data_IF_343884168238
#
_entry.id   IF_343884168238
#
_cell.length_a   1.000
_cell.length_b   1.000
_cell.length_c   1.000
_cell.angle_alpha   90.00
_cell.angle_beta   90.00
_cell.angle_gamma   90.00
#
_symmetry.space_group_name_H-M   'P 1'
#
loop_
_entity.id
_entity.type
_entity.pdbx_description
1 polymer ?
#
# COMPACT_ATOMS: atom_id res chain seq x y z
N UNK A 1 -20.06 2.78 14.13
CA UNK A 1 -19.63 2.14 13.43
C UNK A 1 -19.59 0.38 13.62
N UNK A 2 -20.51 0.22 11.95
CA UNK A 2 -21.16 -1.50 12.21
C UNK A 2 -19.58 -2.68 11.83
N UNK A 3 -18.93 -2.97 12.74
CA UNK A 3 -18.06 -3.72 12.47
C UNK A 3 -18.49 -4.79 10.59
N UNK A 4 -18.12 -4.62 9.94
CA UNK A 4 -17.72 -5.10 8.51
C UNK A 4 -17.32 -6.97 8.81
N UNK A 5 -17.90 -7.75 8.14
CA UNK A 5 -17.39 -9.13 8.01
C UNK A 5 -16.19 -8.88 8.10
N UNK A 6 -15.36 -10.40 8.18
CA UNK A 6 -13.90 -10.31 7.82
C UNK A 6 -13.72 -10.47 6.30
N UNK A 7 -14.75 -11.10 5.78
CA UNK A 7 -14.49 -11.02 4.54
C UNK A 7 -14.38 -9.64 3.50
N UNK A 8 -15.64 -8.51 3.93
CA UNK A 8 -15.78 -7.30 3.46
C UNK A 8 -14.61 -6.53 3.55
N UNK A 9 -13.51 -6.68 4.75
CA UNK A 9 -12.50 -5.93 5.24
C UNK A 9 -11.44 -6.88 4.16
N UNK A 10 -11.27 -7.90 3.95
CA UNK A 10 -10.67 -8.44 3.02
C UNK A 10 -10.64 -8.33 1.61
N UNK A 11 -12.00 -8.41 1.24
CA UNK A 11 -12.22 -7.37 -0.03
C UNK A 11 -11.55 -6.22 -0.31
N UNK A 12 -11.79 -4.70 0.41
CA UNK A 12 -11.71 -3.57 0.71
C UNK A 12 -9.69 -3.41 0.50
N UNK A 13 -8.90 -4.23 1.38
CA UNK A 13 -7.34 -4.62 1.16
C UNK A 13 -7.22 -5.13 -0.10
N UNK A 14 -7.56 -6.30 -0.62
CA UNK A 14 -7.60 -6.51 -1.92
C UNK A 14 -7.83 -5.30 -3.11
N UNK A 15 -8.79 -4.56 -3.14
CA UNK A 15 -9.77 -3.43 -3.80
C UNK A 15 -8.29 -2.40 -3.86
N UNK A 16 -8.08 -2.23 -2.30
CA UNK A 16 -6.35 -1.23 -2.54
C UNK A 16 -5.67 -1.65 -2.98
N UNK A 17 -5.03 -2.93 -2.92
CA UNK A 17 -4.32 -3.23 -3.53
C UNK A 17 -4.04 -3.20 -5.20
N UNK A 18 -5.29 -3.59 -5.46
CA UNK A 18 -5.62 -3.27 -7.58
C UNK A 18 -5.04 -2.05 -7.76
N UNK A 19 -5.82 -0.79 -6.65
CA UNK A 19 -5.81 0.63 -7.09
C UNK A 19 -4.12 0.65 -6.84
N UNK A 20 -3.53 1.05 -6.10
CA UNK A 20 -1.59 0.32 -5.65
C UNK A 20 -1.17 -0.02 -6.80
N UNK A 21 -1.40 -1.11 -7.12
CA UNK A 21 -0.63 -1.66 -8.38
C UNK A 21 -0.91 -1.13 -9.66
N UNK A 22 -2.18 -0.71 -9.98
CA UNK A 22 -2.50 0.56 -11.34
C UNK A 22 -1.52 1.63 -11.03
N UNK A 23 -1.62 2.38 -9.67
CA UNK A 23 -0.83 3.81 -9.59
C UNK A 23 0.99 3.06 -10.26
N UNK A 24 1.53 1.97 -9.95
CA UNK A 24 2.81 1.42 -9.89
C UNK A 24 3.19 1.47 -11.90
N UNK A 25 1.93 0.45 -11.85
CA UNK A 25 1.71 0.66 -13.72
C UNK A 25 2.09 1.85 -14.25
N UNK A 26 1.33 2.89 -14.17
CA UNK A 26 1.07 3.92 -14.54
C UNK A 26 2.31 4.63 -14.76
N UNK A 27 3.51 4.51 -13.40
CA UNK A 27 5.09 5.14 -13.77
C UNK A 27 5.46 5.08 -14.99
N UNK A 28 5.29 4.31 -16.07
CA UNK A 28 5.21 3.90 -17.49
C UNK A 28 4.93 4.65 -18.53
N UNK A 29 3.46 4.89 -18.35
CA UNK A 29 3.00 5.39 -19.27
C UNK A 29 2.23 7.20 -19.14
N UNK A 30 2.78 7.58 -17.43
CA UNK A 30 2.85 8.47 -17.23
C UNK A 30 4.47 9.15 -18.03
N UNK A 31 5.27 8.24 -17.70
CA UNK A 31 6.90 8.85 -18.10
C UNK A 31 6.50 9.18 -19.71
N UNK A 32 6.07 8.18 -20.58
CA UNK A 32 5.60 8.32 -22.22
C UNK A 32 5.20 9.71 -21.92
N UNK A 33 3.83 9.93 -21.43
CA UNK A 33 3.03 10.78 -21.70
C UNK A 33 3.81 12.49 -21.36
N UNK A 34 4.81 12.70 -20.34
CA UNK A 34 5.36 13.70 -19.74
C UNK A 34 7.07 14.18 -21.10
N UNK A 35 7.02 12.82 -21.60
CA UNK A 35 7.99 12.70 -22.78
C UNK A 35 7.04 13.08 -23.99
N UNK A 36 5.86 13.05 -24.72
CA UNK A 36 5.27 13.68 -25.52
C UNK A 36 4.80 15.14 -25.09
N UNK A 37 4.44 15.23 -24.25
CA UNK A 37 4.09 16.93 -24.39
C UNK A 37 5.84 17.55 -23.74
N UNK A 38 5.95 17.20 -23.48
CA UNK A 38 7.75 18.11 -23.66
C UNK A 38 8.36 18.45 -25.32
N UNK A 39 8.06 17.31 -25.99
CA UNK A 39 8.27 17.48 -27.64
C UNK A 39 7.41 18.21 -28.34
N UNK A 40 6.44 18.05 -27.80
CA UNK A 40 5.19 19.21 -28.50
C UNK A 40 5.39 20.70 -28.05
N UNK A 41 6.14 20.79 -27.16
CA UNK A 41 6.54 22.31 -26.75
C UNK A 41 5.51 22.40 -25.07
N UNK A 42 4.67 21.48 -25.16
CA UNK A 42 3.51 22.10 -23.63
C UNK A 42 4.60 21.49 -21.96
N UNK A 43 5.45 22.47 -21.93
CA UNK A 43 6.52 22.07 -21.67
C UNK A 43 5.68 22.61 -19.93
N UNK A 44 4.46 23.19 -19.57
CA UNK A 44 4.13 23.60 -18.19
C UNK A 44 3.38 22.23 -17.96
N UNK A 45 2.76 21.99 -18.69
CA UNK A 45 1.76 20.63 -18.58
C UNK A 45 2.82 19.75 -18.39
N UNK A 46 3.59 18.87 -19.05
CA UNK A 46 4.43 18.22 -18.99
C UNK A 46 5.06 18.19 -17.51
N UNK A 47 5.33 19.67 -16.91
CA UNK A 47 5.80 19.50 -15.53
C UNK A 47 4.83 19.34 -14.19
N UNK A 48 3.76 19.79 -14.37
CA UNK A 48 3.05 19.68 -14.23
C UNK A 48 2.34 18.33 -13.55
N UNK A 49 2.00 17.70 -14.58
CA UNK A 49 1.65 16.14 -14.87
C UNK A 49 2.67 15.54 -13.70
N UNK A 50 4.01 15.82 -13.83
CA UNK A 50 5.27 15.69 -13.30
C UNK A 50 5.14 15.49 -11.50
N UNK A 51 4.66 16.69 -11.27
CA UNK A 51 4.54 17.35 -9.97
C UNK A 51 3.18 16.36 -9.12
N UNK A 52 2.46 16.69 -9.94
CA UNK A 52 0.96 15.37 -9.55
C UNK A 52 1.07 14.29 -9.42
N UNK A 53 2.02 13.88 -10.27
CA UNK A 53 2.03 11.93 -9.80
C UNK A 53 3.21 11.85 -9.26
N UNK A 54 3.79 13.21 -8.88
CA UNK A 54 5.00 12.33 -7.64
C UNK A 54 4.70 12.66 -6.47
N UNK A 55 2.81 13.65 -6.88
CA UNK A 55 2.09 13.89 -5.34
C UNK A 55 1.38 12.47 -4.87
N UNK A 56 0.97 12.16 -6.00
CA UNK A 56 0.29 10.89 -5.92
C UNK A 56 1.13 9.15 -5.36
N UNK A 57 1.81 9.70 -5.84
CA UNK A 57 3.34 8.14 -5.63
C UNK A 57 3.91 8.35 -4.04
N UNK A 58 3.91 9.29 -3.49
CA UNK A 58 4.45 10.12 -2.63
C UNK A 58 3.14 9.52 -1.33
N UNK A 59 2.25 10.15 -2.06
CA UNK A 59 0.47 10.24 -1.06
C UNK A 59 0.16 8.10 -1.22
N UNK A 60 0.68 7.19 -1.67
CA UNK A 60 0.50 6.03 -1.44
C UNK A 60 1.64 5.32 -0.43
N UNK A 61 3.07 5.89 -0.77
CA UNK A 61 3.81 5.20 -0.06
C UNK A 61 3.70 5.49 1.75
N UNK A 62 3.46 6.97 1.63
CA UNK A 62 3.12 7.54 2.68
C UNK A 62 2.03 6.20 3.81
N UNK A 63 0.76 5.97 3.00
CA UNK A 63 -0.18 5.48 3.91
C UNK A 63 -0.12 3.73 3.58
N UNK A 64 0.85 3.37 2.87
CA UNK A 64 1.06 1.92 2.76
C UNK A 64 1.54 1.60 4.29
N UNK A 65 2.46 2.54 5.26
CA UNK A 65 2.53 1.99 6.16
C UNK A 65 1.74 1.75 7.43
N UNK A 66 0.95 2.66 7.27
CA UNK A 66 -0.52 2.56 8.00
C UNK A 66 -1.27 1.88 7.92
N UNK A 67 -1.61 1.21 6.72
CA UNK A 67 -2.66 0.47 6.24
C UNK A 67 -1.82 -1.39 6.25
N UNK A 68 -0.62 -1.02 5.72
CA UNK A 68 0.25 -2.45 5.77
C UNK A 68 1.25 -2.31 6.91
N UNK A 69 0.79 -2.31 8.31
CA UNK A 69 2.36 -2.03 9.20
C UNK A 69 2.93 -3.00 9.30
N UNK A 70 4.63 -2.73 9.50
CA UNK A 70 5.22 -4.02 9.51
C UNK A 70 5.25 -4.78 11.23
N UNK A 71 4.71 -3.99 12.09
CA UNK A 71 4.34 -4.38 13.00
C UNK A 71 3.34 -4.18 13.73
N UNK A 72 2.48 -4.81 14.39
CA UNK A 72 1.16 -5.11 14.86
C UNK A 72 1.21 -5.52 16.41
N UNK A 73 0.65 -4.29 17.39
CA UNK A 73 0.34 -4.61 18.48
C UNK A 73 -0.79 -5.93 18.70
N UNK A 74 -0.64 -6.14 20.11
CA UNK A 74 -1.36 -7.80 19.77
C UNK A 74 -3.13 -7.19 20.38
N UNK A 75 -3.21 -5.93 20.78
CA UNK A 75 -4.31 -5.64 20.93
C UNK A 75 -5.31 -4.89 20.04
N UNK A 76 -4.21 -4.28 18.86
CA UNK A 76 -4.24 -3.64 17.97
C UNK A 76 -5.11 -4.32 16.52
N UNK A 77 -5.41 -6.10 16.72
CA UNK A 77 -5.40 -6.89 15.79
C UNK A 77 -7.00 -6.75 15.11
N UNK A 78 -7.03 -6.59 14.03
CA UNK A 78 -8.42 -6.17 13.47
C UNK A 78 -8.76 -7.72 13.12
N UNK A 79 -10.12 -7.80 12.67
CA UNK A 79 -10.90 -9.12 12.22
C UNK A 79 -9.89 -10.44 11.43
N UNK A 80 -9.98 -9.91 10.47
CA UNK A 80 -8.59 -10.84 9.89
C UNK A 80 -7.36 -11.45 9.95
N UNK A 81 -6.72 -10.83 10.96
CA UNK A 81 -5.44 -10.72 11.97
C UNK A 81 -5.51 -11.22 13.08
N UNK A 82 -7.01 -11.55 13.81
CA UNK A 82 -7.58 -12.01 15.19
C UNK A 82 -7.56 -13.09 15.05
N UNK A 83 -7.92 -13.56 13.80
CA UNK A 83 -7.73 -14.70 13.91
C UNK A 83 -7.10 -15.73 13.55
N UNK A 84 -5.83 -15.00 13.10
CA UNK A 84 -4.43 -15.75 13.69
C UNK A 84 -4.17 -16.05 14.95
N UNK A 85 -5.11 -15.97 15.91
CA UNK A 85 -5.52 -16.22 17.28
C UNK A 85 -6.18 -17.23 17.78
N UNK A 86 -6.77 -17.90 16.83
CA UNK A 86 -7.23 -18.67 16.76
C UNK A 86 -6.99 -20.09 17.37
N UNK A 87 -7.35 -20.82 18.03
CA UNK A 87 -6.56 -22.42 18.79
C UNK A 87 -7.07 -23.47 17.90
N UNK A 88 -6.94 -24.56 18.23
CA UNK A 88 -6.97 -26.09 17.40
C UNK A 88 -8.64 -25.82 18.04
N UNK A 89 -9.41 -25.45 19.01
CA UNK A 89 -10.60 -25.82 19.29
C UNK A 89 -11.74 -24.23 18.70
N UNK A 90 -11.41 -23.80 17.98
CA UNK A 90 -11.47 -22.40 16.88
C UNK A 90 -11.96 -21.21 18.18
N UNK A 91 -11.59 -20.63 19.46
CA UNK A 91 -11.33 -19.69 20.40
C UNK A 91 -10.17 -19.12 20.05
N UNK A 92 -10.51 -17.55 19.87
CA UNK A 92 -9.38 -16.91 19.92
C UNK A 92 -8.78 -16.11 20.99
N UNK A 93 -7.42 -16.68 21.38
CA UNK A 93 -6.83 -16.57 22.93
C UNK A 93 -5.74 -15.09 21.95
N UNK A 94 -6.30 -14.09 22.73
CA UNK A 94 -4.99 -12.59 22.91
C UNK A 94 -4.14 -12.90 23.84
N UNK A 95 -2.83 -12.66 23.42
CA UNK A 95 -2.16 -12.52 24.78
C UNK A 95 -2.26 -11.57 25.25
N UNK A 96 -2.44 -11.92 26.34
CA UNK A 96 -2.45 -10.50 28.25
C UNK A 96 -1.05 -10.92 28.75
N UNK A 97 -0.97 -9.64 29.40
CA UNK A 97 0.19 -9.01 29.89
C UNK A 97 0.87 -10.67 30.56
N UNK A 98 0.36 -11.60 30.96
CA UNK A 98 1.44 -12.65 31.74
C UNK A 98 1.42 -13.55 31.06
N UNK A 99 1.02 -14.07 29.61
CA UNK A 99 0.91 -15.47 28.90
C UNK A 99 1.17 -15.53 27.79
N UNK A 100 2.39 -15.77 27.38
CA UNK A 100 3.10 -15.73 26.16
C UNK A 100 2.61 -16.66 25.10
N UNK A 101 1.39 -16.78 24.69
CA UNK A 101 0.64 -17.53 24.04
C UNK A 101 0.65 -16.68 22.18
N UNK A 102 2.06 -17.11 22.19
CA UNK A 102 2.62 -16.66 20.84
C UNK A 102 2.31 -17.71 19.69
N UNK A 103 1.49 -17.66 18.87
CA UNK A 103 1.02 -19.04 17.78
C UNK A 103 2.60 -19.20 17.01
N UNK A 104 2.51 -20.68 17.39
CA UNK A 104 4.37 -21.20 17.05
C UNK A 104 4.11 -20.89 15.37
N UNK A 105 3.60 -20.36 14.60
CA UNK A 105 3.25 -20.42 13.14
C UNK A 105 1.94 -19.35 12.60
N UNK A 106 2.10 -18.15 11.91
CA UNK A 106 1.53 -16.91 11.14
C UNK A 106 1.21 -17.46 10.29
N UNK A 107 0.07 -17.51 9.79
CA UNK A 107 -0.45 -17.73 8.14
C UNK A 107 -0.63 -15.85 7.57
N UNK A 108 0.06 -15.47 6.88
CA UNK A 108 -0.24 -14.46 6.46
C UNK A 108 -1.14 -14.19 5.39
N UNK A 109 -2.27 -13.75 5.39
CA UNK A 109 -3.47 -13.83 3.98
C UNK A 109 -2.44 -13.20 2.68
N UNK A 110 -2.95 -13.61 1.91
CA UNK A 110 -2.88 -12.58 0.45
C UNK A 110 -2.87 -11.24 0.74
N UNK A 111 -4.10 -10.47 1.52
CA UNK A 111 -4.76 -9.44 1.28
C UNK A 111 -3.56 -8.67 2.60
N UNK A 112 -2.92 -8.87 3.48
CA UNK A 112 -1.84 -8.45 4.38
C UNK A 112 -0.97 -8.18 3.69
N UNK A 113 -0.20 -8.94 2.95
CA UNK A 113 0.68 -8.66 2.32
C UNK A 113 1.01 -7.17 1.42
N UNK A 114 1.92 -6.29 2.21
CA UNK A 114 1.85 -4.71 1.33
C UNK A 114 2.32 -4.80 -0.28
N UNK A 115 1.14 -4.04 -1.27
CA UNK A 115 1.73 -4.01 -2.74
C UNK A 115 3.19 -3.45 -2.84
N UNK A 116 3.70 -3.46 -3.74
CA UNK A 116 4.86 -2.57 -4.11
C UNK A 116 5.23 -1.74 -4.90
N UNK A 117 5.39 -0.73 -4.53
CA UNK A 117 5.68 0.48 -6.19
C UNK A 117 7.31 0.12 -6.53
N UNK A 118 7.38 0.36 -7.61
CA UNK A 118 8.95 0.20 -8.02
C UNK A 118 9.29 1.47 -8.04
N UNK A 119 10.71 1.36 -7.20
CA UNK A 119 11.33 2.59 -7.22
C UNK A 119 12.37 2.09 -7.96
N UNK A 120 13.19 1.37 -8.84
CA UNK A 120 13.48 1.51 -10.33
C UNK A 120 12.97 2.10 -11.11
N UNK A 121 12.17 1.96 -11.34
CA UNK A 121 11.29 2.74 -12.12
C UNK A 121 11.45 4.50 -12.72
N UNK A 122 12.69 4.53 -13.35
CA UNK A 122 12.63 6.02 -13.90
C UNK A 122 11.65 6.79 -14.79
N UNK A 123 10.76 7.37 -13.98
CA UNK A 123 9.79 8.12 -15.09
C UNK A 123 9.75 9.37 -15.13
N UNK A 124 10.41 10.26 -13.85
CA UNK A 124 10.55 11.96 -14.01
C UNK A 124 12.30 12.06 -14.94
N UNK A 125 11.59 13.07 -15.72
CA UNK A 125 12.93 13.76 -16.46
C UNK A 125 13.75 14.49 -15.34
N UNK A 126 15.02 14.53 -15.29
CA UNK A 126 16.04 15.43 -14.54
C UNK A 126 15.91 17.30 -14.77
N UNK A 127 16.10 17.26 -16.53
CA UNK A 127 15.26 18.46 -16.78
C UNK A 127 15.27 19.77 -15.46
N UNK A 128 14.27 19.05 -15.43
CA UNK A 128 12.84 19.90 -13.71
C UNK A 128 13.74 19.47 -12.88
N UNK A 129 14.28 18.77 -12.05
CA UNK A 129 15.19 18.62 -10.77
C UNK A 129 16.32 19.62 -10.94
N UNK A 130 16.59 19.72 -11.92
CA UNK A 130 18.22 20.73 -11.94
C UNK A 130 17.78 22.29 -11.78
N UNK A 131 16.92 22.66 -11.86
CA UNK A 131 16.39 24.15 -11.60
C UNK A 131 16.04 24.62 -10.07
N UNK A 132 16.50 23.62 -9.27
CA UNK A 132 16.52 24.42 -7.97
C UNK A 132 18.27 24.49 -7.28
#
# INVERSE_FOLDING_TARGET
>A
MTKGSAYEDAGLLNALKNIVSVVDKHQEEVKGLIRALFVVDKIEESNELQLEFASLISSVDRNMTTIWPSYLEAHIITGPIREMYRDVNGCVLLPTDNENLMPQRINLSSEMIAPLIRKNVFWKMQIWDENK
#
